data_IF_736553600644
#
_entry.id   IF_736553600644
#
_cell.length_a   1.000
_cell.length_b   1.000
_cell.length_c   1.000
_cell.angle_alpha   90.00
_cell.angle_beta   90.00
_cell.angle_gamma   90.00
#
_symmetry.space_group_name_H-M   'P 1'
#
loop_
_entity.id
_entity.type
_entity.pdbx_description
1 polymer ?
#
# COMPACT_ATOMS: atom_id res chain seq x y z
N UNK A 1 14.42 43.57 -25.74
CA UNK A 1 16.26 42.85 -26.04
C UNK A 1 16.31 41.82 -25.53
N UNK A 2 16.50 41.04 -26.31
CA UNK A 2 16.09 40.05 -26.91
C UNK A 2 16.28 38.40 -26.58
N UNK A 3 15.90 37.65 -26.90
CA UNK A 3 15.91 36.65 -27.30
C UNK A 3 17.26 35.53 -27.72
N UNK A 4 17.43 34.66 -26.91
CA UNK A 4 18.50 33.66 -27.30
C UNK A 4 18.07 32.58 -27.06
N UNK A 5 17.56 31.98 -28.30
CA UNK A 5 17.27 30.61 -28.05
C UNK A 5 19.06 29.93 -28.87
N UNK A 6 19.21 29.03 -28.20
CA UNK A 6 20.73 28.22 -28.81
C UNK A 6 19.95 26.66 -28.06
N UNK A 7 19.37 26.06 -29.41
CA UNK A 7 19.97 24.84 -29.95
C UNK A 7 20.74 23.88 -29.19
N UNK A 8 20.84 23.25 -28.70
CA UNK A 8 22.22 22.15 -28.78
C UNK A 8 21.62 20.69 -28.65
N UNK A 9 21.69 20.05 -30.30
CA UNK A 9 21.24 18.42 -30.30
C UNK A 9 21.84 17.75 -29.74
N UNK A 10 21.18 16.68 -29.21
CA UNK A 10 22.31 15.50 -28.56
C UNK A 10 21.05 14.47 -28.25
N UNK A 11 21.22 13.64 -29.80
CA UNK A 11 20.56 12.32 -29.97
C UNK A 11 19.54 11.41 -28.92
N UNK A 12 18.44 10.87 -29.72
CA UNK A 12 17.56 10.37 -29.98
C UNK A 12 17.93 8.73 -29.54
N UNK A 13 17.14 8.37 -28.43
CA UNK A 13 17.06 6.73 -28.08
C UNK A 13 15.73 6.35 -28.29
N UNK A 14 15.12 7.29 -29.13
CA UNK A 14 13.37 6.20 -29.48
C UNK A 14 13.70 4.77 -28.66
N UNK A 15 13.34 4.19 -27.70
CA UNK A 15 13.08 2.70 -27.47
C UNK A 15 11.09 2.88 -27.54
N UNK A 16 10.80 2.39 -28.68
CA UNK A 16 9.41 1.89 -29.32
C UNK A 16 9.63 0.93 -28.56
N UNK A 17 8.51 1.11 -27.11
CA UNK A 17 7.93 0.21 -25.98
C UNK A 17 7.05 -0.42 -27.05
N UNK A 18 7.82 -1.76 -27.43
CA UNK A 18 6.96 -3.01 -27.73
C UNK A 18 6.33 -3.36 -26.75
N UNK A 19 4.66 -3.40 -27.28
CA UNK A 19 3.99 -3.99 -26.13
C UNK A 19 4.30 -5.89 -25.92
N UNK A 20 4.54 -5.66 -24.47
CA UNK A 20 4.70 -7.40 -24.11
C UNK A 20 4.34 -7.39 -22.38
N UNK A 21 4.10 -8.70 -22.07
CA UNK A 21 3.22 -9.00 -20.92
C UNK A 21 3.48 -8.68 -19.77
N UNK A 22 4.55 -8.13 -19.42
CA UNK A 22 5.19 -8.22 -18.13
C UNK A 22 4.81 -7.13 -16.99
N UNK A 23 4.37 -6.22 -17.20
CA UNK A 23 3.92 -4.78 -16.42
C UNK A 23 3.14 -5.20 -14.72
N UNK A 24 2.07 -6.53 -14.56
CA UNK A 24 1.34 -6.85 -13.97
C UNK A 24 1.86 -7.64 -12.68
N UNK A 25 3.27 -7.82 -13.05
CA UNK A 25 3.84 -8.66 -12.25
C UNK A 25 4.69 -8.00 -10.67
N UNK A 26 5.18 -6.75 -11.11
CA UNK A 26 5.78 -5.86 -10.45
C UNK A 26 4.51 -5.08 -9.54
N UNK A 27 3.69 -4.95 -10.23
CA UNK A 27 2.27 -4.10 -9.35
C UNK A 27 1.44 -4.53 -8.48
N UNK A 28 1.51 -6.21 -8.39
CA UNK A 28 1.07 -7.29 -7.89
C UNK A 28 1.63 -7.21 -6.56
N UNK A 29 2.85 -7.68 -6.45
CA UNK A 29 4.08 -7.51 -5.76
C UNK A 29 3.87 -6.66 -4.61
N UNK A 30 4.50 -5.09 -5.35
CA UNK A 30 4.56 -4.11 -4.55
C UNK A 30 2.95 -3.52 -3.50
N UNK A 31 1.33 -4.38 -4.34
CA UNK A 31 0.47 -3.91 -3.53
C UNK A 31 0.19 -5.08 -2.60
N UNK A 32 0.77 -6.09 -2.75
CA UNK A 32 0.53 -7.67 -2.02
C UNK A 32 1.31 -6.80 -0.54
N UNK A 33 2.97 -6.56 -0.76
CA UNK A 33 3.43 -5.88 0.70
C UNK A 33 2.59 -4.17 0.94
N UNK A 34 2.13 -3.40 1.04
CA UNK A 34 1.58 -2.31 1.12
C UNK A 34 0.05 -2.87 1.39
N UNK A 35 -0.46 -3.72 1.45
CA UNK A 35 -1.63 -4.43 2.56
C UNK A 35 -1.35 -5.66 3.43
N UNK A 36 0.31 -6.44 3.02
CA UNK A 36 0.29 -6.45 4.35
C UNK A 36 0.93 -5.93 5.36
N UNK A 37 1.38 -4.38 5.03
CA UNK A 37 1.93 -3.37 6.16
C UNK A 37 0.98 -3.09 7.06
N UNK A 38 -0.38 -2.51 5.98
CA UNK A 38 -1.72 -2.19 6.62
C UNK A 38 -2.18 -3.29 7.41
N UNK A 39 -2.13 -4.21 7.00
CA UNK A 39 -2.89 -5.42 7.93
C UNK A 39 -2.50 -5.46 9.62
N UNK A 40 -0.47 -5.39 9.03
CA UNK A 40 -0.01 -5.78 10.49
C UNK A 40 -0.26 -4.77 11.68
N UNK A 41 -0.44 -2.86 10.99
CA UNK A 41 -0.08 -2.13 11.54
C UNK A 41 -1.74 -2.09 12.06
N UNK A 42 -3.05 -2.32 11.79
CA UNK A 42 -4.23 -2.21 12.39
C UNK A 42 -4.45 -3.18 13.52
N UNK A 43 -3.47 -4.55 12.99
CA UNK A 43 -3.75 -5.42 13.93
C UNK A 43 -2.70 -5.13 15.18
N UNK A 44 -2.04 -4.78 14.99
CA UNK A 44 -0.65 -3.98 16.50
C UNK A 44 -1.62 -3.08 17.06
N UNK A 45 -2.32 -1.79 16.67
CA UNK A 45 -3.22 -1.05 17.23
C UNK A 45 -3.84 -1.46 17.86
N UNK A 46 -4.69 -2.59 17.50
CA UNK A 46 -5.84 -3.36 18.17
C UNK A 46 -4.64 -4.31 19.67
N UNK A 47 -3.79 -4.67 19.34
CA UNK A 47 -3.49 -5.42 20.14
C UNK A 47 -2.91 -4.42 21.53
N UNK A 48 -2.70 -3.36 21.20
CA UNK A 48 -2.15 -2.27 21.95
C UNK A 48 -3.16 -1.53 22.75
N UNK A 49 -4.73 -1.57 21.66
CA UNK A 49 -5.57 -1.28 22.66
C UNK A 49 -6.02 -2.21 24.00
N UNK A 50 -6.04 -3.34 23.65
CA UNK A 50 -6.12 -4.39 23.94
C UNK A 50 -5.45 -4.45 25.50
N UNK A 51 -3.94 -4.17 25.25
CA UNK A 51 -2.79 -3.94 25.98
C UNK A 51 -2.67 -2.85 27.28
N UNK A 52 -3.76 -2.06 26.85
CA UNK A 52 -3.66 -0.61 28.07
C UNK A 52 -3.58 -1.45 29.28
N UNK A 53 -2.72 -0.42 30.47
CA UNK A 53 -2.82 -0.93 31.87
C UNK A 53 -4.61 -1.37 32.34
N UNK A 54 -4.96 -0.07 32.39
CA UNK A 54 -6.15 -0.01 32.57
C UNK A 54 -7.20 -0.79 32.12
N UNK A 55 -7.98 -1.84 33.03
CA UNK A 55 -9.02 -2.86 32.05
C UNK A 55 -10.19 -2.03 31.52
N UNK A 56 -10.61 -0.63 32.35
CA UNK A 56 -11.93 0.04 32.06
C UNK A 56 -11.27 0.60 30.91
N UNK A 57 -10.33 1.26 30.20
CA UNK A 57 -9.59 1.36 29.26
C UNK A 57 -9.31 0.71 27.76
N UNK A 58 -9.16 -0.18 28.11
CA UNK A 58 -8.95 -0.88 26.57
C UNK A 58 -10.90 -1.12 26.17
N UNK A 59 -10.21 -1.28 24.62
CA UNK A 59 -11.23 -1.23 23.54
C UNK A 59 -12.45 -2.93 24.20
N UNK A 60 -13.04 -2.42 23.86
CA UNK A 60 -14.57 -3.80 23.93
C UNK A 60 -14.44 -4.94 23.37
N UNK A 61 -14.69 -6.18 23.89
CA UNK A 61 -14.02 -7.29 22.98
C UNK A 61 -14.97 -7.09 21.92
N UNK A 62 -16.40 -7.13 22.15
CA UNK A 62 -16.96 -6.90 21.31
C UNK A 62 -16.71 -6.13 19.76
N UNK A 63 -16.08 -5.03 19.56
CA UNK A 63 -15.29 -4.11 18.70
C UNK A 63 -14.12 -5.12 18.38
N UNK A 64 -13.06 -5.39 19.18
CA UNK A 64 -12.52 -6.16 18.74
C UNK A 64 -12.56 -7.04 17.96
N UNK A 65 -13.59 -8.02 18.35
CA UNK A 65 -14.11 -8.84 17.21
C UNK A 65 -14.59 -8.62 15.55
N UNK A 66 -15.23 -7.35 15.76
CA UNK A 66 -15.58 -6.46 14.81
C UNK A 66 -14.60 -6.39 13.79
N UNK A 67 -13.52 -5.44 14.37
CA UNK A 67 -12.60 -4.88 13.71
C UNK A 67 -11.36 -5.80 13.25
N UNK A 68 -11.17 -7.05 13.86
CA UNK A 68 -10.24 -8.28 13.40
C UNK A 68 -11.31 -8.88 12.04
N UNK A 69 -12.27 -9.06 12.54
CA UNK A 69 -13.16 -9.74 11.49
C UNK A 69 -12.94 -8.79 9.72
N UNK A 70 -13.03 -7.47 9.93
CA UNK A 70 -13.10 -6.33 8.90
C UNK A 70 -11.62 -6.28 8.25
N UNK A 71 -10.46 -6.24 9.36
CA UNK A 71 -9.22 -6.78 8.62
C UNK A 71 -8.73 -7.87 7.95
N UNK A 72 -9.50 -9.18 8.50
CA UNK A 72 -9.60 -10.53 7.54
C UNK A 72 -10.49 -10.28 6.11
N UNK A 73 -11.48 -9.61 6.16
CA UNK A 73 -11.98 -9.26 5.13
C UNK A 73 -11.64 -8.69 3.86
N UNK A 74 -11.07 -7.53 4.52
CA UNK A 74 -10.22 -6.15 3.48
C UNK A 74 -8.61 -7.11 3.18
N UNK A 75 -8.23 -7.72 3.52
CA UNK A 75 -6.72 -8.35 3.87
C UNK A 75 -7.16 -9.45 2.82
N UNK A 76 -7.88 -10.08 3.06
CA UNK A 76 -8.10 -11.17 1.86
C UNK A 76 -8.92 -10.84 0.79
N UNK A 77 -9.90 -9.94 0.65
CA UNK A 77 -10.23 -9.22 -0.85
C UNK A 77 -9.08 -8.64 -1.39
N UNK A 78 -8.29 -8.11 -0.66
CA UNK A 78 -7.53 -7.47 -1.08
C UNK A 78 -5.82 -8.34 -2.34
N UNK A 79 -6.25 -9.75 -1.89
CA UNK A 79 -5.17 -10.87 -3.02
C UNK A 79 -5.99 -11.34 -4.13
N UNK A 80 -7.10 -10.84 -4.88
CA UNK A 80 -7.41 -10.93 -6.27
C UNK A 80 -6.88 -10.15 -7.15
#
# INVERSE_FOLDING_TARGET
>A
MPAAILAAKGDNYENEIEADEETQGIVNLCQVEANVYKCLVSVLEIGLACSVKSPKERMNMEEVIRELHLIKNTFLSSRI
#
